data_IF_133692916503
#
_entry.id   IF_133692916503
#
_cell.length_a   1.000
_cell.length_b   1.000
_cell.length_c   1.000
_cell.angle_alpha   90.00
_cell.angle_beta   90.00
_cell.angle_gamma   90.00
#
_symmetry.space_group_name_H-M   'P 1'
#
loop_
_entity.id
_entity.type
_entity.pdbx_description
1 polymer ?
#
# COMPACT_ATOMS: atom_id res chain seq x y z
N UNK A 1 -15.75 -22.24 58.70
CA UNK A 1 -15.41 -23.94 58.38
C UNK A 1 -16.01 -23.63 57.29
N UNK A 2 -15.55 -23.88 56.13
CA UNK A 2 -14.38 -24.24 55.39
C UNK A 2 -14.57 -23.37 53.78
N UNK A 3 -13.60 -22.60 53.91
CA UNK A 3 -12.20 -22.59 53.30
C UNK A 3 -11.90 -23.00 52.28
N UNK A 4 -11.50 -22.11 50.96
CA UNK A 4 -11.23 -22.67 49.87
C UNK A 4 -11.55 -23.21 48.73
N UNK A 5 -11.01 -23.08 47.77
CA UNK A 5 -11.38 -23.67 46.26
C UNK A 5 -12.16 -23.43 45.95
N UNK A 6 -12.47 -22.28 44.50
CA UNK A 6 -11.66 -22.17 43.24
C UNK A 6 -11.32 -21.12 42.95
N UNK A 7 -10.33 -21.14 42.25
CA UNK A 7 -9.36 -19.76 41.23
C UNK A 7 -10.26 -19.75 40.01
N UNK A 8 -9.93 -18.48 39.41
CA UNK A 8 -9.72 -18.06 38.09
C UNK A 8 -10.84 -18.27 37.13
N UNK A 9 -11.32 -16.99 36.83
CA UNK A 9 -12.13 -17.52 35.05
C UNK A 9 -12.32 -15.61 34.89
N UNK A 10 -10.98 -15.00 35.03
CA UNK A 10 -10.38 -13.75 34.67
C UNK A 10 -9.94 -14.39 33.25
N UNK A 11 -9.63 -13.89 32.24
CA UNK A 11 -9.04 -13.74 30.53
C UNK A 11 -10.01 -14.68 29.61
N UNK A 12 -10.83 -13.46 28.74
CA UNK A 12 -11.06 -14.01 27.67
C UNK A 12 -10.26 -12.45 27.12
N UNK A 13 -9.17 -12.60 27.16
CA UNK A 13 -7.89 -11.87 26.78
C UNK A 13 -8.82 -11.82 25.09
N UNK A 14 -9.40 -10.31 24.86
CA UNK A 14 -9.38 -9.89 22.97
C UNK A 14 -8.91 -10.71 22.32
N UNK A 15 -9.57 -11.39 21.48
CA UNK A 15 -8.76 -11.53 19.85
C UNK A 15 -9.03 -10.87 19.48
N UNK A 16 -9.05 -9.02 19.67
CA UNK A 16 -8.84 -8.13 18.67
C UNK A 16 -8.15 -9.13 16.94
N UNK A 17 -8.79 -9.73 16.42
CA UNK A 17 -8.25 -10.49 15.21
C UNK A 17 -8.08 -9.21 14.12
N UNK A 18 -6.54 -8.47 15.17
CA UNK A 18 -5.62 -8.17 13.75
C UNK A 18 -5.24 -9.47 12.68
N UNK A 19 -5.94 -8.65 11.40
CA UNK A 19 -5.75 -9.66 10.47
C UNK A 19 -4.57 -8.73 9.87
N UNK A 20 -3.41 -9.76 8.83
CA UNK A 20 -2.40 -9.03 8.73
C UNK A 20 -2.27 -7.92 8.23
N UNK A 21 -1.51 -6.82 9.49
CA UNK A 21 -1.23 -5.92 9.29
C UNK A 21 -0.68 -5.21 7.85
N UNK A 22 -1.16 -4.82 6.71
CA UNK A 22 -0.47 -4.60 5.44
C UNK A 22 0.40 -4.03 5.64
N UNK A 23 1.73 -4.64 5.53
CA UNK A 23 2.84 -4.17 5.82
C UNK A 23 2.75 -2.42 4.66
N UNK A 24 3.53 -1.49 5.73
CA UNK A 24 3.68 0.01 5.19
C UNK A 24 4.71 -0.04 4.31
N UNK A 25 4.57 0.70 3.15
CA UNK A 25 5.66 0.89 2.03
C UNK A 25 6.66 2.01 3.27
N UNK A 26 7.73 1.73 2.73
CA UNK A 26 9.02 2.56 3.02
C UNK A 26 8.73 3.60 2.16
N UNK A 27 9.75 4.94 3.55
CA UNK A 27 9.36 5.88 2.67
C UNK A 27 10.44 6.32 1.26
N UNK A 28 11.15 5.62 1.89
CA UNK A 28 12.26 5.76 0.17
C UNK A 28 11.15 4.95 -1.06
N UNK A 29 10.62 4.28 -1.23
CA UNK A 29 9.83 3.29 -2.68
C UNK A 29 9.09 4.74 -2.85
N UNK A 30 8.01 5.25 -1.88
CA UNK A 30 7.42 6.89 -2.74
C UNK A 30 7.93 7.46 -3.13
N UNK A 31 9.15 8.28 -2.32
CA UNK A 31 10.32 9.31 -2.99
C UNK A 31 10.72 8.74 -4.02
N UNK A 32 11.43 7.18 -4.62
CA UNK A 32 11.16 6.63 -5.32
C UNK A 32 10.33 6.79 -7.24
N UNK A 33 9.42 5.96 -6.38
CA UNK A 33 8.08 6.09 -7.48
C UNK A 33 7.68 7.72 -8.04
N UNK A 34 7.91 8.64 -7.04
CA UNK A 34 7.31 10.07 -7.27
C UNK A 34 8.44 10.51 -8.51
N UNK A 35 9.69 10.67 -7.72
CA UNK A 35 10.95 10.93 -8.61
C UNK A 35 10.99 10.29 -10.40
N UNK A 36 10.64 9.28 -10.03
CA UNK A 36 10.47 8.05 -11.11
C UNK A 36 9.38 8.60 -12.32
N UNK A 37 8.38 9.30 -11.82
CA UNK A 37 7.50 9.63 -12.11
C UNK A 37 7.32 11.32 -13.23
N UNK A 38 8.31 11.53 -12.43
CA UNK A 38 8.28 13.46 -12.86
C UNK A 38 9.32 13.10 -13.95
N UNK A 39 10.54 12.18 -13.81
CA UNK A 39 11.43 11.64 -14.91
C UNK A 39 10.83 11.83 -16.50
N UNK A 40 9.54 10.88 -15.90
CA UNK A 40 8.66 10.60 -17.36
C UNK A 40 8.26 12.25 -17.97
N UNK A 41 8.37 13.03 -17.62
CA UNK A 41 7.64 14.51 -17.95
C UNK A 41 5.97 14.54 -17.08
N UNK A 42 5.72 13.77 -16.03
CA UNK A 42 4.48 13.90 -15.25
C UNK A 42 4.54 14.94 -14.11
N UNK A 43 3.36 15.95 -13.99
CA UNK A 43 3.71 16.72 -12.94
C UNK A 43 3.52 16.24 -11.66
N UNK A 44 4.45 16.79 -10.71
CA UNK A 44 4.48 16.49 -9.64
C UNK A 44 3.04 16.05 -8.76
N UNK A 45 1.90 17.09 -8.86
CA UNK A 45 0.32 16.83 -7.83
C UNK A 45 0.15 15.43 -8.90
N UNK A 46 0.08 14.94 -9.67
CA UNK A 46 -0.35 14.13 -10.78
C UNK A 46 0.85 12.79 -9.98
N UNK A 47 1.84 12.47 -10.01
CA UNK A 47 2.90 11.44 -9.25
C UNK A 47 2.93 11.47 -8.01
N UNK A 48 2.37 12.18 -7.09
CA UNK A 48 1.73 12.50 -5.95
C UNK A 48 0.07 11.44 -5.58
N UNK A 49 -0.77 12.13 -6.21
CA UNK A 49 -2.22 11.68 -6.59
C UNK A 49 -2.00 9.99 -6.74
N UNK A 50 -1.17 9.57 -7.82
CA UNK A 50 -1.21 8.31 -8.56
C UNK A 50 -0.30 7.68 -7.27
N UNK A 51 0.76 7.63 -6.19
CA UNK A 51 1.55 6.84 -5.58
C UNK A 51 -0.05 7.03 -4.37
N UNK A 52 -0.53 7.73 -3.65
CA UNK A 52 -1.49 7.26 -2.71
C UNK A 52 -2.78 6.61 -3.32
N UNK A 53 -2.98 6.71 -4.33
CA UNK A 53 -3.89 5.57 -4.94
C UNK A 53 -2.75 4.32 -4.95
N UNK A 54 -1.61 4.13 -5.32
CA UNK A 54 -1.30 2.71 -5.41
C UNK A 54 -0.93 2.02 -3.60
N UNK A 55 -0.52 3.04 -2.91
CA UNK A 55 -0.27 2.96 -1.20
C UNK A 55 -1.87 2.57 -0.64
N UNK A 56 -2.55 3.39 -1.21
CA UNK A 56 -4.29 2.72 -0.56
C UNK A 56 -4.53 1.35 -0.86
N UNK A 57 -4.52 1.12 -2.16
CA UNK A 57 -5.58 0.35 -3.08
C UNK A 57 -4.09 -1.24 -3.24
N UNK A 58 -3.07 -0.89 -3.22
CA UNK A 58 -2.11 -2.10 -3.42
C UNK A 58 -1.35 -2.68 -2.45
N UNK A 59 -1.11 -4.12 -2.41
CA UNK A 59 -0.05 -4.41 -0.86
C UNK A 59 1.63 -4.08 -1.34
N UNK A 60 2.03 -4.04 -0.28
CA UNK A 60 3.43 -2.91 -0.29
C UNK A 60 4.08 -4.43 -1.27
N UNK A 61 4.13 -5.88 -0.53
CA UNK A 61 4.44 -7.11 -1.28
C UNK A 61 4.45 -7.31 -2.53
N UNK A 62 3.42 -6.59 -3.06
CA UNK A 62 2.71 -6.98 -4.60
C UNK A 62 3.53 -6.23 -5.17
N UNK A 63 3.47 -4.19 -5.01
CA UNK A 63 4.55 -3.87 -5.34
C UNK A 63 5.55 -3.87 -5.50
N UNK A 64 6.09 -4.50 -4.80
CA UNK A 64 8.11 -4.95 -4.69
C UNK A 64 7.57 -6.01 -5.31
N UNK A 65 6.89 -7.04 -5.17
CA UNK A 65 7.10 -8.25 -6.26
C UNK A 65 6.90 -8.02 -8.05
N UNK A 66 5.79 -6.61 -8.29
CA UNK A 66 6.00 -6.21 -9.82
C UNK A 66 7.00 -5.40 -10.35
N UNK A 67 8.12 -4.17 -8.99
CA UNK A 67 8.58 -3.57 -9.25
C UNK A 67 9.92 -4.47 -9.71
N UNK A 68 10.15 -6.10 -9.31
CA UNK A 68 11.43 -6.87 -9.33
C UNK A 68 11.20 -7.51 -10.87
N UNK A 69 10.21 -7.28 -11.40
CA UNK A 69 9.88 -7.82 -12.90
C UNK A 69 10.39 -6.86 -14.04
N UNK A 70 11.61 -7.59 -15.02
CA UNK A 70 12.09 -7.08 -16.16
C UNK A 70 10.89 -5.95 -16.55
N UNK A 71 10.94 -4.83 -16.99
CA UNK A 71 10.68 -3.81 -17.85
C UNK A 71 9.58 -4.74 -18.81
N UNK A 72 9.77 -5.30 -19.43
CA UNK A 72 9.23 -6.09 -20.97
C UNK A 72 7.63 -6.80 -20.09
N UNK A 73 8.19 -7.34 -18.49
CA UNK A 73 6.87 -7.95 -17.58
C UNK A 73 6.52 -7.54 -17.55
N UNK A 74 6.69 -5.95 -17.18
CA UNK A 74 5.62 -5.02 -16.00
C UNK A 74 4.86 -4.50 -17.45
N UNK A 75 4.85 -4.18 -18.35
CA UNK A 75 4.38 -3.70 -19.21
C UNK A 75 2.89 -4.52 -19.55
N UNK A 76 3.14 -5.84 -19.45
CA UNK A 76 2.20 -6.61 -19.83
C UNK A 76 1.13 -7.01 -17.99
N UNK A 77 1.49 -6.69 -17.20
CA UNK A 77 1.29 -6.70 -15.55
C UNK A 77 0.09 -6.31 -15.80
N UNK A 78 -1.14 -7.11 -14.75
CA UNK A 78 -1.92 -6.96 -14.68
C UNK A 78 -2.20 -5.24 -13.72
N UNK A 79 -1.20 -5.07 -12.91
CA UNK A 79 -1.00 -4.46 -12.09
C UNK A 79 -0.36 -2.93 -12.74
N UNK A 80 -0.10 -2.89 -14.05
CA UNK A 80 0.53 -2.08 -15.06
C UNK A 80 -0.95 -1.56 -15.36
N UNK A 81 -2.16 -2.05 -15.67
CA UNK A 81 -3.29 -1.13 -15.98
C UNK A 81 -3.65 -0.58 -15.08
N UNK A 82 -3.80 -1.34 -14.01
CA UNK A 82 -3.90 -0.25 -13.27
C UNK A 82 -3.69 1.06 -12.22
N UNK A 83 -2.28 0.69 -12.39
CA UNK A 83 -1.30 1.57 -12.07
C UNK A 83 -1.59 3.12 -13.41
N UNK A 84 -1.79 2.47 -14.51
CA UNK A 84 -2.01 3.49 -15.61
C UNK A 84 -3.44 4.55 -15.46
N UNK A 85 -4.85 3.28 -15.11
CA UNK A 85 -5.76 3.79 -14.58
C UNK A 85 -6.14 4.63 -13.77
N UNK A 86 -4.82 4.64 -12.53
CA UNK A 86 -4.84 5.64 -11.25
C UNK A 86 -4.18 7.09 -11.61
N UNK A 87 -3.12 6.94 -12.59
CA UNK A 87 -2.54 7.91 -13.15
C UNK A 87 -4.00 8.61 -14.42
N UNK A 88 -3.97 7.89 -14.93
CA UNK A 88 -5.56 8.92 -15.85
C UNK A 88 -6.40 9.33 -14.81
N UNK A 89 -7.01 8.60 -14.06
CA UNK A 89 -7.96 9.35 -12.49
C UNK A 89 -7.08 10.65 -11.80
N UNK A 90 -5.77 10.31 -11.68
CA UNK A 90 -4.98 11.35 -11.00
C UNK A 90 -4.77 12.73 -12.19
N UNK A 91 -4.54 12.71 -13.51
CA UNK A 91 -4.84 13.65 -14.54
C UNK A 91 -5.77 14.38 -14.62
N UNK A 92 -7.09 14.03 -14.02
CA UNK A 92 -8.53 14.51 -13.98
C UNK A 92 -8.48 15.14 -12.59
N UNK A 93 -7.47 14.27 -11.89
CA UNK A 93 -8.17 14.90 -10.31
C UNK A 93 -7.13 15.23 -9.30
N UNK A 94 -5.86 15.96 -10.13
CA UNK A 94 -4.82 15.83 -9.23
C UNK A 94 -4.54 15.81 -7.76
N UNK A 95 -3.19 15.62 -6.94
CA UNK A 95 -3.27 16.17 -5.41
C UNK A 95 -3.67 17.38 -5.51
N UNK A 96 -4.55 18.27 -4.24
CA UNK A 96 -4.50 19.24 -3.55
C UNK A 96 -2.80 19.66 -3.53
N UNK A 97 -2.51 20.65 -3.39
CA UNK A 97 -1.15 21.38 -2.77
C UNK A 97 -0.94 21.50 -1.21
#
# INVERSE_FOLDING_TARGET
MHLRFILAALLLVGACQRGPEKAAYAPSTEANFVRACEAQGTAQAVCACTWQKISASVASEEFAAFERLPASARANHALQARITRFAQDCQRYPATP
#
